data_IF_487011167599
#
_entry.id   IF_487011167599
#
_cell.length_a   1.000
_cell.length_b   1.000
_cell.length_c   1.000
_cell.angle_alpha   90.00
_cell.angle_beta   90.00
_cell.angle_gamma   90.00
#
_symmetry.space_group_name_H-M   'P 1'
#
loop_
_entity.id
_entity.type
_entity.pdbx_description
1 polymer ?
#
# COMPACT_ATOMS: atom_id res chain seq x y z
N UNK A 1 -11.26 -50.81 19.07
CA UNK A 1 -12.33 -49.64 18.18
C UNK A 1 -11.68 -48.22 19.19
N UNK A 2 -10.34 -47.80 18.60
CA UNK A 2 -9.62 -46.97 19.04
C UNK A 2 -8.19 -47.16 18.30
N UNK A 3 -8.45 -46.66 17.10
CA UNK A 3 -7.05 -46.56 15.88
C UNK A 3 -7.16 -45.72 15.14
N UNK A 4 -8.23 -44.64 14.81
CA UNK A 4 -8.89 -44.26 13.67
C UNK A 4 -8.46 -42.93 14.39
N UNK A 5 -8.41 -42.22 15.92
CA UNK A 5 -8.75 -41.26 16.53
C UNK A 5 -7.47 -40.54 16.93
N UNK A 6 -6.23 -41.18 16.95
CA UNK A 6 -4.98 -40.42 16.64
C UNK A 6 -4.50 -39.88 15.59
N UNK A 7 -4.64 -40.69 14.11
CA UNK A 7 -3.97 -40.02 13.13
C UNK A 7 -4.90 -38.60 12.52
N UNK A 8 -5.89 -38.73 12.77
CA UNK A 8 -6.47 -37.07 12.52
C UNK A 8 -5.98 -36.32 13.08
N UNK A 9 -5.69 -36.62 14.06
CA UNK A 9 -5.57 -35.03 15.19
C UNK A 9 -3.68 -34.76 15.28
N UNK A 10 -2.91 -35.44 14.76
CA UNK A 10 -1.68 -35.72 14.20
C UNK A 10 -1.69 -35.04 13.01
N UNK A 11 -2.28 -35.78 12.42
CA UNK A 11 -2.33 -34.89 10.86
C UNK A 11 -2.66 -33.18 10.80
N UNK A 12 -3.94 -32.87 11.51
CA UNK A 12 -4.26 -31.47 12.04
C UNK A 12 -3.06 -30.81 12.69
N UNK A 13 -2.41 -31.23 13.28
CA UNK A 13 -1.01 -30.77 14.25
C UNK A 13 -0.24 -30.13 13.24
N UNK A 14 0.75 -31.12 12.04
CA UNK A 14 1.52 -31.59 11.39
C UNK A 14 1.27 -29.81 10.17
N UNK A 15 -0.45 -30.37 9.63
CA UNK A 15 -0.88 -29.19 8.84
C UNK A 15 -0.79 -27.93 9.64
N UNK A 16 -1.28 -27.60 10.84
CA UNK A 16 -1.52 -26.01 11.50
C UNK A 16 0.11 -25.62 11.11
N UNK A 17 1.20 -26.06 11.72
CA UNK A 17 2.68 -25.86 12.04
C UNK A 17 3.05 -25.89 10.70
N UNK A 18 3.11 -26.33 9.55
CA UNK A 18 3.78 -26.13 8.66
C UNK A 18 3.56 -25.02 8.04
N UNK A 19 1.61 -24.38 7.70
CA UNK A 19 1.39 -23.16 7.26
C UNK A 19 1.27 -22.11 8.32
N UNK A 20 1.74 -22.07 9.77
CA UNK A 20 2.15 -21.10 10.99
C UNK A 20 3.56 -20.22 10.10
N UNK A 21 2.78 -19.54 8.74
CA UNK A 21 3.53 -18.57 7.90
C UNK A 21 4.98 -18.11 9.17
N UNK A 22 5.74 -18.56 8.79
CA UNK A 22 7.09 -17.74 9.36
C UNK A 22 7.51 -16.25 9.15
N UNK A 23 6.87 -15.99 7.73
CA UNK A 23 6.64 -15.25 7.33
C UNK A 23 5.82 -13.47 8.14
N UNK A 24 5.62 -14.13 9.11
CA UNK A 24 4.79 -13.00 10.27
C UNK A 24 5.67 -12.84 11.07
N UNK A 25 6.99 -12.90 11.18
CA UNK A 25 7.87 -12.42 12.48
C UNK A 25 9.21 -11.42 12.23
N UNK A 26 8.95 -10.55 11.06
CA UNK A 26 9.64 -9.73 11.21
C UNK A 26 8.81 -8.46 10.17
N UNK A 27 8.65 -7.54 11.75
CA UNK A 27 7.80 -6.43 11.70
C UNK A 27 8.41 -5.32 10.62
N UNK A 28 9.58 -5.19 10.36
CA UNK A 28 9.88 -4.65 9.11
C UNK A 28 9.74 -5.06 7.92
N UNK A 29 9.19 -6.13 7.71
CA UNK A 29 8.66 -6.49 6.31
C UNK A 29 7.78 -5.31 5.55
N UNK A 30 6.22 -5.56 6.85
CA UNK A 30 5.25 -4.78 6.23
C UNK A 30 6.04 -3.38 5.85
N UNK A 31 6.27 -2.57 7.33
CA UNK A 31 7.19 -1.31 7.30
C UNK A 31 8.16 -0.95 5.62
N UNK A 32 8.94 -1.22 5.91
CA UNK A 32 9.73 -1.39 4.35
C UNK A 32 8.92 -1.44 2.77
N UNK A 33 8.21 -2.46 3.10
CA UNK A 33 6.45 -2.40 1.65
C UNK A 33 6.51 -1.17 1.82
N UNK A 34 5.90 -0.81 2.84
CA UNK A 34 5.11 0.89 3.01
C UNK A 34 5.53 1.56 2.59
N UNK A 35 7.09 1.68 3.16
CA UNK A 35 7.73 3.07 2.59
C UNK A 35 8.12 2.46 1.09
N UNK A 36 8.43 1.60 0.36
CA UNK A 36 9.26 1.92 -1.19
C UNK A 36 7.74 2.25 -1.34
N UNK A 37 6.88 1.48 -1.03
CA UNK A 37 5.00 1.87 -1.92
C UNK A 37 5.06 3.65 -1.75
N UNK A 38 5.49 3.97 -0.16
CA UNK A 38 5.04 5.33 -0.28
C UNK A 38 5.47 6.57 -1.29
N UNK A 39 7.04 6.03 -1.61
CA UNK A 39 8.26 6.34 -2.17
C UNK A 39 7.14 6.27 -3.52
N UNK A 40 7.16 5.29 -4.16
CA UNK A 40 7.01 4.77 -5.58
C UNK A 40 5.42 5.49 -5.75
N UNK A 41 4.59 5.85 -4.96
CA UNK A 41 3.05 6.69 -5.03
C UNK A 41 3.77 8.29 -4.99
N UNK A 42 4.46 8.55 -4.33
CA UNK A 42 5.16 9.78 -4.41
C UNK A 42 5.80 10.51 -5.82
N UNK A 43 6.93 9.83 -5.90
CA UNK A 43 7.50 9.64 -7.72
C UNK A 43 6.77 9.52 -8.68
N UNK A 44 5.19 8.33 -8.68
CA UNK A 44 4.51 8.58 -9.84
C UNK A 44 3.61 9.97 -9.67
N UNK A 45 3.08 10.58 -8.40
CA UNK A 45 2.45 11.86 -8.44
C UNK A 45 3.38 12.87 -8.50
N UNK A 46 4.51 13.45 -8.62
CA UNK A 46 5.75 14.57 -8.90
C UNK A 46 5.44 14.11 -10.84
N UNK A 47 6.01 12.78 -11.02
CA UNK A 47 5.38 12.82 -12.22
C UNK A 47 4.40 13.11 -12.93
N UNK A 48 3.64 12.90 -12.72
CA UNK A 48 1.62 12.84 -13.45
C UNK A 48 1.41 14.29 -13.01
N UNK A 49 1.93 15.45 -12.19
CA UNK A 49 2.16 16.65 -11.82
C UNK A 49 2.98 17.16 -13.06
N UNK A 50 4.12 16.87 -13.52
CA UNK A 50 4.79 17.31 -14.26
C UNK A 50 4.68 17.27 -15.51
N UNK A 51 3.46 16.31 -15.48
CA UNK A 51 3.20 15.95 -17.11
C UNK A 51 1.82 17.09 -17.44
N UNK A 52 1.21 17.10 -16.25
CA UNK A 52 0.05 18.17 -16.13
C UNK A 52 0.24 19.71 -16.18
N UNK A 53 1.71 19.88 -15.75
CA UNK A 53 1.56 21.18 -15.88
C UNK A 53 2.35 21.80 -17.16
N UNK A 54 3.48 20.10 -17.84
CA UNK A 54 3.65 20.90 -19.04
C UNK A 54 2.62 20.82 -20.34
N UNK A 55 1.21 20.46 -20.23
CA UNK A 55 0.27 19.89 -20.81
C UNK A 55 -1.25 21.49 -20.45
N UNK A 56 -0.82 21.95 -19.64
CA UNK A 56 -0.86 23.53 -18.57
C UNK A 56 -0.63 24.49 -19.59
N UNK A 57 0.97 24.16 -20.43
CA UNK A 57 1.40 25.27 -21.11
C UNK A 57 1.49 24.45 -22.30
N UNK A 58 1.28 24.03 -23.03
CA UNK A 58 1.57 23.64 -24.20
C UNK A 58 -0.08 23.41 -25.29
N UNK A 59 -1.69 23.64 -24.21
CA UNK A 59 -2.32 23.53 -25.00
C UNK A 59 -3.24 22.31 -25.03
N UNK A 60 -4.13 21.42 -25.12
CA UNK A 60 -4.49 20.54 -25.27
C UNK A 60 -5.33 19.92 -24.35
N UNK A 61 -6.34 18.81 -25.13
CA UNK A 61 -7.10 18.25 -23.96
C UNK A 61 -6.50 16.85 -23.67
N UNK A 62 -6.30 16.62 -22.37
CA UNK A 62 -5.85 15.43 -21.72
C UNK A 62 -7.17 14.82 -21.46
N UNK A 63 -7.08 13.44 -21.71
CA UNK A 63 -7.92 12.38 -21.53
C UNK A 63 -7.56 11.59 -19.64
N UNK A 64 -8.50 12.67 -18.90
CA UNK A 64 -8.21 12.29 -17.36
C UNK A 64 -9.66 11.36 -17.34
N UNK A 65 -9.32 10.14 -16.09
CA UNK A 65 -10.32 9.54 -15.48
C UNK A 65 -10.85 10.81 -14.58
N UNK A 66 -12.64 10.38 -14.16
CA UNK A 66 -13.11 10.86 -13.76
C UNK A 66 -13.09 11.84 -12.35
N UNK A 67 -12.11 11.01 -11.32
CA UNK A 67 -12.16 11.53 -10.01
C UNK A 67 -10.65 12.29 -10.42
N UNK A 68 -9.90 12.37 -11.24
CA UNK A 68 -8.54 13.37 -11.58
C UNK A 68 -9.09 14.69 -12.19
N UNK A 69 -10.19 13.97 -13.04
CA UNK A 69 -10.91 15.68 -13.52
C UNK A 69 -11.47 16.40 -12.75
N UNK A 70 -11.97 15.65 -11.79
CA UNK A 70 -12.70 16.51 -10.64
C UNK A 70 -11.90 17.34 -10.07
N UNK A 71 -10.82 16.57 -9.10
CA UNK A 71 -9.28 16.96 -8.76
C UNK A 71 -9.00 18.47 -8.63
N UNK A 72 -9.02 18.46 -10.62
CA UNK A 72 -8.27 18.80 -11.08
C UNK A 72 -9.20 20.19 -11.34
N UNK A 73 -10.05 20.28 -11.84
CA UNK A 73 -10.78 21.28 -11.58
C UNK A 73 -11.62 21.56 -10.47
N UNK A 74 -11.20 21.15 -8.94
CA UNK A 74 -11.30 22.35 -7.77
C UNK A 74 -10.17 22.92 -7.45
N UNK A 75 -8.70 22.60 -8.26
CA UNK A 75 -7.74 23.33 -8.03
C UNK A 75 -6.27 23.00 -8.80
N UNK A 76 -6.67 22.45 -10.07
CA UNK A 76 -5.49 22.10 -11.01
C UNK A 76 -4.57 20.75 -10.45
N UNK A 77 -3.62 21.14 -11.28
CA UNK A 77 -2.35 20.10 -11.62
C UNK A 77 -1.91 19.89 -9.69
N UNK A 78 -2.32 20.93 -8.74
CA UNK A 78 -1.51 21.42 -7.91
C UNK A 78 -2.84 20.39 -6.71
N UNK A 79 -3.50 20.43 -6.61
CA UNK A 79 -4.61 19.58 -6.16
C UNK A 79 -4.39 17.65 -6.57
N UNK A 80 -4.45 17.21 -7.95
CA UNK A 80 -4.17 16.37 -7.97
C UNK A 80 -2.65 15.74 -7.22
N UNK A 81 -1.65 16.62 -7.12
CA UNK A 81 -0.32 16.46 -6.74
C UNK A 81 -0.26 16.02 -5.10
N UNK A 82 -1.72 17.04 -4.42
CA UNK A 82 -2.02 16.57 -3.04
C UNK A 82 -2.17 15.55 -2.60
N UNK A 83 -3.67 15.21 -3.25
CA UNK A 83 -3.83 13.43 -3.18
C UNK A 83 -2.57 12.82 -3.30
N UNK A 84 -1.47 12.65 -3.88
CA UNK A 84 -0.13 11.71 -4.15
C UNK A 84 0.45 11.88 -2.71
N UNK A 85 0.47 13.43 -2.10
CA UNK A 85 1.29 13.59 -1.17
C UNK A 85 0.40 12.57 0.02
N UNK A 86 -1.14 13.11 0.19
CA UNK A 86 -1.30 12.63 1.60
C UNK A 86 -1.77 10.86 1.31
N UNK A 87 -1.61 10.51 0.13
CA UNK A 87 -2.00 8.89 0.12
C UNK A 87 -0.19 8.32 0.49
N UNK A 88 0.53 8.98 0.18
CA UNK A 88 2.33 8.55 0.24
C UNK A 88 2.36 8.49 2.10
N UNK A 89 1.64 10.02 2.39
CA UNK A 89 1.74 9.80 4.01
C UNK A 89 0.97 8.95 4.57
N UNK A 90 -0.64 8.82 4.30
CA UNK A 90 -0.97 7.28 4.99
C UNK A 90 -0.77 6.53 4.61
N UNK A 91 0.02 5.99 3.54
CA UNK A 91 0.99 4.69 3.65
C UNK A 91 2.25 4.47 4.36
N UNK A 92 3.22 5.77 4.62
CA UNK A 92 3.84 5.76 5.12
C UNK A 92 3.40 5.56 6.95
N UNK A 93 2.73 6.44 7.28
CA UNK A 93 1.89 6.48 8.65
C UNK A 93 1.39 4.76 9.17
N UNK A 94 0.45 4.01 7.60
CA UNK A 94 0.35 2.66 7.86
C UNK A 94 0.99 1.72 8.28
N UNK A 95 2.12 2.25 7.89
CA UNK A 95 3.20 0.87 7.97
C UNK A 95 3.69 1.04 9.02
N UNK A 96 4.11 2.54 9.65
CA UNK A 96 5.09 2.78 10.91
C UNK A 96 3.83 2.59 11.98
N UNK A 97 2.46 2.72 12.11
CA UNK A 97 1.50 1.96 13.14
C UNK A 97 1.69 0.66 12.85
N UNK A 98 1.78 -0.13 11.85
CA UNK A 98 1.71 -1.84 11.36
C UNK A 98 3.04 -2.13 12.80
N UNK A 99 4.29 -1.38 12.26
CA UNK A 99 5.50 -2.05 12.84
C UNK A 99 5.60 -1.91 14.42
N UNK A 100 4.97 -0.28 14.92
CA UNK A 100 4.57 -0.26 16.42
C UNK A 100 3.94 -1.50 17.09
N UNK A 101 2.57 -1.42 16.62
CA UNK A 101 1.74 -3.04 17.25
C UNK A 101 2.70 -4.19 16.93
N UNK A 102 3.32 -4.61 15.91
CA UNK A 102 4.18 -5.99 16.07
C UNK A 102 5.42 -5.71 16.83
N UNK A 103 5.91 -4.85 17.39
CA UNK A 103 6.63 -4.58 18.43
C UNK A 103 6.51 -4.35 19.87
N UNK A 104 4.66 -4.31 20.43
CA UNK A 104 4.56 -4.28 21.39
C UNK A 104 3.62 -5.52 21.54
N UNK A 105 3.83 -6.26 21.22
CA UNK A 105 3.34 -8.42 21.42
C UNK A 105 5.04 -9.06 21.76
#
# INVERSE_FOLDING_TARGET
MSNENKNETDEKFIERSMYENKSSKNPLLPLLGSLVLAVGVLGFGIYYYLELVKWEKEGGTIKMNRLVSLLYDLGGSITVLLLFVGSALYLAYAGYNSYKNKKGE
#
